data_IF_814263149758
#
_entry.id   IF_814263149758
#
_cell.length_a   1.000
_cell.length_b   1.000
_cell.length_c   1.000
_cell.angle_alpha   90.00
_cell.angle_beta   90.00
_cell.angle_gamma   90.00
#
_symmetry.space_group_name_H-M   'P 1'
#
loop_
_entity.id
_entity.type
_entity.pdbx_description
1 polymer ?
#
# COMPACT_ATOMS: atom_id res chain seq x y z
N UNK A 1 32.11 14.92 10.09
CA UNK A 1 30.87 15.31 9.10
C UNK A 1 29.74 14.85 9.78
N UNK A 2 29.86 14.24 10.99
CA UNK A 2 28.33 13.57 11.39
C UNK A 2 27.78 14.36 12.58
N UNK A 3 28.29 15.61 12.77
CA UNK A 3 27.35 16.73 13.61
C UNK A 3 26.73 17.98 13.04
N UNK A 4 27.19 17.83 11.63
CA UNK A 4 26.52 19.27 10.72
C UNK A 4 25.27 18.81 9.92
N UNK A 5 24.97 17.12 9.98
CA UNK A 5 23.31 16.77 9.75
C UNK A 5 22.65 16.68 10.72
N UNK A 6 22.98 16.29 12.03
CA UNK A 6 22.21 16.66 13.37
C UNK A 6 21.35 18.49 13.06
N UNK A 7 22.34 19.34 13.38
CA UNK A 7 21.96 20.75 12.91
C UNK A 7 21.09 20.92 12.21
N UNK A 8 20.96 20.78 11.30
CA UNK A 8 20.10 20.89 9.78
C UNK A 8 18.54 20.28 10.11
N UNK A 9 18.62 18.98 10.62
CA UNK A 9 17.26 18.89 11.50
C UNK A 9 16.61 19.80 12.75
N UNK A 10 17.39 19.83 13.47
CA UNK A 10 16.87 20.89 14.81
C UNK A 10 16.76 22.53 14.28
N UNK A 11 17.65 22.82 13.31
CA UNK A 11 17.47 24.37 12.54
C UNK A 11 16.12 24.29 12.03
N UNK A 12 15.58 23.41 11.54
CA UNK A 12 14.35 23.19 10.51
C UNK A 12 12.84 23.63 11.41
N UNK A 13 13.08 22.89 12.49
CA UNK A 13 12.15 23.07 13.72
C UNK A 13 11.80 24.27 14.34
N UNK A 14 12.35 25.41 14.08
CA UNK A 14 12.64 26.50 14.91
C UNK A 14 12.05 27.93 13.80
N UNK A 15 11.89 27.46 12.42
CA UNK A 15 10.95 28.60 11.64
C UNK A 15 9.46 28.16 11.41
N UNK A 16 9.09 27.16 12.07
CA UNK A 16 7.49 26.98 12.14
C UNK A 16 6.65 27.51 12.75
N UNK A 17 6.04 28.69 11.83
CA UNK A 17 4.59 29.48 12.80
C UNK A 17 3.60 28.90 13.10
N UNK A 18 3.06 29.32 14.56
CA UNK A 18 2.09 29.05 14.79
C UNK A 18 1.28 28.45 14.26
N UNK A 19 0.81 29.05 12.90
CA UNK A 19 -0.07 28.77 12.24
C UNK A 19 0.07 27.11 11.62
N UNK A 20 1.57 26.89 11.30
CA UNK A 20 2.09 26.01 10.58
C UNK A 20 2.08 24.61 11.53
N UNK A 21 1.82 24.14 12.64
CA UNK A 21 1.75 23.52 14.10
C UNK A 21 0.54 23.35 14.15
N UNK A 22 -0.22 24.35 14.17
CA UNK A 22 -1.87 23.83 14.28
C UNK A 22 -2.86 23.16 13.21
N UNK A 23 -1.98 23.09 11.50
CA UNK A 23 -2.13 22.19 10.65
C UNK A 23 -1.49 20.94 10.58
N UNK A 24 -0.68 20.80 11.51
CA UNK A 24 -0.04 19.44 11.64
C UNK A 24 -0.38 18.02 12.53
N UNK A 25 -0.50 17.43 11.95
CA UNK A 25 -0.66 16.07 12.43
C UNK A 25 0.36 14.90 12.88
N UNK A 26 0.70 14.45 13.72
CA UNK A 26 1.72 13.33 14.30
C UNK A 26 0.70 12.37 14.34
N UNK A 27 0.86 11.38 13.63
CA UNK A 27 0.50 9.98 13.37
C UNK A 27 1.38 8.61 13.66
N UNK A 28 0.63 7.57 13.89
CA UNK A 28 1.28 6.55 13.65
C UNK A 28 0.24 5.18 13.60
N UNK A 29 0.88 3.78 13.59
CA UNK A 29 -0.12 2.73 13.27
C UNK A 29 1.31 1.47 13.45
N UNK A 30 0.55 0.65 15.13
CA UNK A 30 1.81 0.09 14.96
C UNK A 30 0.69 -1.76 14.86
N UNK A 31 1.38 -2.61 14.11
CA UNK A 31 0.48 -3.36 13.19
C UNK A 31 1.62 -4.47 13.41
N UNK A 32 1.09 -5.35 14.45
CA UNK A 32 2.28 -6.42 14.60
C UNK A 32 1.34 -8.13 14.80
N UNK A 33 1.92 -9.57 14.48
CA UNK A 33 1.15 -10.70 14.86
C UNK A 33 2.39 -11.72 15.30
N UNK A 34 1.83 -12.43 15.86
CA UNK A 34 2.48 -13.72 15.53
C UNK A 34 2.18 -14.70 14.65
N UNK A 35 3.19 -14.80 13.95
CA UNK A 35 3.04 -16.00 12.86
C UNK A 35 3.19 -17.59 12.94
N UNK A 36 2.11 -18.30 12.78
CA UNK A 36 3.01 -19.88 12.56
C UNK A 36 3.21 -19.73 11.23
N UNK A 37 4.07 -20.67 10.22
CA UNK A 37 4.04 -20.60 8.89
C UNK A 37 4.92 -21.81 9.15
N UNK A 38 4.29 -22.55 8.17
CA UNK A 38 4.28 -24.10 7.50
C UNK A 38 4.64 -23.99 6.15
N UNK A 39 6.25 -24.28 6.10
CA UNK A 39 6.78 -24.08 4.45
C UNK A 39 8.18 -25.59 4.40
N UNK A 40 7.62 -26.43 3.48
CA UNK A 40 8.68 -27.50 2.96
C UNK A 40 8.67 -28.30 4.21
N UNK A 41 7.51 -28.83 5.28
CA UNK A 41 7.31 -29.74 5.85
C UNK A 41 8.43 -29.06 7.75
N UNK A 42 8.81 -27.77 7.33
CA UNK A 42 9.12 -27.37 9.27
C UNK A 42 8.61 -25.94 9.04
N UNK A 43 7.47 -26.04 10.26
CA UNK A 43 7.32 -25.10 11.06
C UNK A 43 7.89 -23.93 11.67
N UNK A 44 7.80 -22.45 11.62
CA UNK A 44 8.65 -21.42 12.51
C UNK A 44 7.36 -20.95 13.05
N UNK A 45 7.56 -20.11 13.55
CA UNK A 45 6.67 -19.31 14.96
C UNK A 45 7.74 -18.08 15.03
N UNK A 46 7.08 -16.75 14.61
CA UNK A 46 7.99 -15.75 14.44
C UNK A 46 6.88 -14.15 15.17
N UNK A 47 7.61 -13.60 15.60
CA UNK A 47 6.79 -12.00 15.97
C UNK A 47 7.05 -11.03 14.47
N UNK A 48 6.00 -10.96 13.60
CA UNK A 48 6.31 -9.91 12.43
C UNK A 48 5.93 -8.57 12.74
N UNK A 49 6.74 -7.72 12.11
CA UNK A 49 5.62 -6.29 11.76
C UNK A 49 4.96 -6.60 10.98
N UNK A 50 3.98 -5.66 10.52
CA UNK A 50 2.84 -5.73 9.31
C UNK A 50 2.82 -4.59 9.09
N UNK A 51 4.21 -3.98 8.51
CA UNK A 51 4.81 -2.28 8.42
C UNK A 51 3.69 -1.06 9.58
N UNK A 52 4.40 -1.50 10.65
CA UNK A 52 4.58 -0.47 11.83
C UNK A 52 4.50 0.94 11.30
N UNK A 53 4.40 2.16 11.36
CA UNK A 53 4.78 3.57 10.88
C UNK A 53 4.34 4.63 11.82
N UNK A 54 5.49 5.96 11.65
CA UNK A 54 5.06 6.53 12.57
C UNK A 54 5.20 8.06 11.30
N UNK A 55 4.73 8.77 11.28
CA UNK A 55 4.40 9.97 10.24
C UNK A 55 4.16 11.07 10.86
N UNK A 56 4.37 12.29 9.43
CA UNK A 56 3.61 13.86 10.23
C UNK A 56 3.13 13.93 8.53
N UNK A 57 1.78 14.61 8.71
CA UNK A 57 0.96 15.34 7.78
C UNK A 57 0.64 16.54 7.91
N UNK A 58 0.21 17.47 6.74
CA UNK A 58 -0.51 18.82 7.00
C UNK A 58 -0.68 19.12 5.54
N UNK A 59 -1.28 20.34 6.15
CA UNK A 59 -2.44 21.03 5.08
C UNK A 59 -2.38 22.33 5.01
N UNK A 60 -1.83 23.17 4.22
CA UNK A 60 -1.74 24.73 4.55
C UNK A 60 -2.62 25.50 2.93
N UNK A 61 -4.12 26.24 3.48
CA UNK A 61 -4.07 27.21 2.58
C UNK A 61 -2.99 28.78 2.36
N UNK A 62 -2.58 28.44 0.96
CA UNK A 62 -1.69 29.89 0.72
C UNK A 62 -3.02 30.75 0.07
N UNK A 63 -3.50 30.68 -0.08
CA UNK A 63 -4.52 31.70 -0.68
C UNK A 63 -5.88 30.55 -1.23
N UNK A 64 -6.94 31.30 -1.23
CA UNK A 64 -8.20 30.98 -1.69
C UNK A 64 -8.13 29.54 -2.48
N UNK A 65 -7.31 30.15 -3.21
CA UNK A 65 -7.51 28.91 -5.04
C UNK A 65 -6.45 28.14 -4.59
N UNK A 66 -5.41 28.35 -3.86
CA UNK A 66 -4.05 27.11 -3.61
C UNK A 66 -3.94 26.61 -2.22
N UNK A 67 -3.55 25.17 -2.14
CA UNK A 67 -3.28 24.74 -0.70
C UNK A 67 -1.87 23.78 -1.46
N UNK A 68 -0.91 23.78 0.03
CA UNK A 68 -0.01 22.93 -0.17
C UNK A 68 -0.56 21.44 0.84
N UNK A 69 0.33 21.09 0.67
CA UNK A 69 -0.10 19.62 1.73
C UNK A 69 1.64 18.60 1.37
N UNK A 70 1.66 18.11 2.52
CA UNK A 70 2.66 16.95 2.84
C UNK A 70 2.83 16.36 3.92
N UNK A 71 3.36 15.15 3.49
CA UNK A 71 3.18 13.82 4.32
C UNK A 71 4.83 13.16 4.33
N UNK A 72 5.43 12.87 5.46
CA UNK A 72 6.74 12.14 6.13
C UNK A 72 6.40 11.29 6.61
N UNK A 73 6.29 9.63 6.34
CA UNK A 73 6.33 8.66 6.82
C UNK A 73 7.41 7.45 7.02
N UNK A 74 7.41 7.37 7.81
CA UNK A 74 8.38 5.97 8.16
C UNK A 74 7.89 4.36 8.73
N UNK A 75 8.47 3.38 7.91
CA UNK A 75 7.67 2.30 8.76
C UNK A 75 9.20 2.19 9.66
N UNK A 76 8.54 1.74 10.98
CA UNK A 76 9.43 1.38 11.94
C UNK A 76 9.19 -0.40 12.40
N UNK A 77 10.20 -1.34 13.16
CA UNK A 77 10.25 -2.26 13.15
C UNK A 77 10.43 -2.56 15.19
N UNK A 78 8.81 -2.62 15.51
CA UNK A 78 8.82 -2.89 16.61
C UNK A 78 8.91 -4.10 17.26
N UNK A 79 9.07 -5.16 16.53
CA UNK A 79 9.70 -6.76 16.65
C UNK A 79 10.60 -7.21 16.84
N UNK A 80 11.85 -6.44 15.53
CA UNK A 80 13.03 -6.61 16.17
C UNK A 80 13.86 -5.65 17.01
N UNK A 81 13.88 -7.03 18.27
CA UNK A 81 14.58 -6.34 19.65
C UNK A 81 15.99 -6.70 19.10
N UNK A 82 16.69 -6.82 18.03
CA UNK A 82 18.33 -6.91 17.81
C UNK A 82 18.90 -5.93 17.98
N UNK A 83 19.34 -4.81 19.00
CA UNK A 83 19.70 -3.94 18.41
C UNK A 83 20.81 -3.32 17.34
N UNK A 84 20.36 -3.25 16.31
CA UNK A 84 20.90 -3.20 14.98
C UNK A 84 22.71 -3.12 15.08
N UNK A 85 23.20 -4.53 15.49
CA UNK A 85 24.62 -4.53 15.01
C UNK A 85 24.70 -4.76 13.69
N UNK A 86 23.96 -5.14 12.81
CA UNK A 86 23.88 -5.18 11.10
C UNK A 86 23.50 -4.05 10.14
N UNK A 87 23.64 -2.96 11.05
CA UNK A 87 23.35 -1.33 10.18
C UNK A 87 21.92 -1.44 9.28
N UNK A 88 21.28 -2.32 9.50
CA UNK A 88 20.16 -2.58 8.96
C UNK A 88 19.38 -0.77 9.69
N UNK A 89 18.15 -0.23 8.72
CA UNK A 89 18.21 1.49 9.26
C UNK A 89 16.38 0.64 9.88
N UNK A 90 17.03 1.55 10.86
CA UNK A 90 15.82 1.80 11.69
C UNK A 90 14.00 2.42 11.34
N UNK A 91 14.33 3.19 10.48
CA UNK A 91 13.73 3.84 9.18
C UNK A 91 13.63 3.55 8.35
N UNK A 92 12.10 2.80 7.50
CA UNK A 92 12.01 2.66 5.98
C UNK A 92 11.43 3.81 5.45
N UNK A 93 11.88 4.24 4.50
CA UNK A 93 11.25 5.26 4.23
C UNK A 93 9.62 5.11 3.37
N UNK A 94 8.86 5.46 3.92
CA UNK A 94 7.24 4.99 3.05
C UNK A 94 6.86 6.50 1.85
N UNK A 95 6.00 6.79 2.16
CA UNK A 95 5.19 7.86 1.42
C UNK A 95 6.28 9.33 1.77
N UNK A 96 6.54 9.94 1.27
CA UNK A 96 7.51 11.63 1.45
C UNK A 96 7.17 12.05 0.56
N UNK A 97 6.27 12.84 0.52
CA UNK A 97 6.25 14.08 -0.79
C UNK A 97 5.39 15.60 -0.30
N UNK A 98 6.03 16.48 -1.16
CA UNK A 98 5.18 17.77 -0.76
C UNK A 98 4.26 17.97 -2.30
N UNK A 99 3.41 18.68 -1.89
CA UNK A 99 2.25 19.04 -3.34
C UNK A 99 1.44 20.11 -3.21
N UNK A 100 1.24 20.86 -4.27
CA UNK A 100 0.48 22.02 -4.51
C UNK A 100 -1.09 21.34 -5.10
N UNK A 101 -2.00 22.19 -4.53
CA UNK A 101 -3.32 21.75 -4.83
C UNK A 101 -4.21 23.03 -5.25
N UNK A 102 -5.18 23.13 -6.36
CA UNK A 102 -6.12 24.14 -6.62
C UNK A 102 -6.74 23.40 -7.79
N UNK A 103 -7.58 24.81 -8.13
CA UNK A 103 -8.30 24.24 -9.04
C UNK A 103 -7.95 23.55 -10.99
N UNK A 104 -6.14 23.49 -10.51
CA UNK A 104 -6.34 22.68 -11.71
C UNK A 104 -5.81 21.11 -11.37
N UNK A 105 -5.71 21.06 -9.91
CA UNK A 105 -5.87 19.17 -9.57
C UNK A 105 -5.02 19.71 -8.12
N UNK A 106 -3.85 18.50 -8.36
CA UNK A 106 -3.29 18.34 -7.79
C UNK A 106 -1.56 17.78 -8.17
N UNK A 107 -0.49 18.51 -7.94
CA UNK A 107 0.77 18.02 -8.78
C UNK A 107 1.85 17.31 -7.22
N UNK A 108 2.47 17.30 -7.57
CA UNK A 108 3.24 16.78 -5.83
C UNK A 108 4.86 15.60 -6.79
N UNK A 109 5.62 15.94 -5.21
CA UNK A 109 6.81 15.35 -5.75
C UNK A 109 7.52 14.98 -4.78
N UNK A 110 8.21 13.64 -4.93
CA UNK A 110 9.29 12.97 -3.28
C UNK A 110 8.95 11.44 -3.64
N UNK A 111 8.50 10.98 -2.86
CA UNK A 111 8.67 9.33 -2.51
C UNK A 111 7.29 9.34 -2.62
N UNK A 112 6.44 8.42 -3.40
CA UNK A 112 5.30 8.01 -3.63
C UNK A 112 5.05 6.55 -3.91
N UNK A 113 3.75 5.98 -3.52
CA UNK A 113 3.43 5.20 -4.52
C UNK A 113 2.35 4.95 -5.66
N UNK A 114 3.09 4.22 -6.64
CA UNK A 114 2.45 4.68 -8.38
C UNK A 114 1.02 4.79 -8.02
N UNK A 115 0.64 5.80 -9.54
CA UNK A 115 -0.84 5.35 -10.11
C UNK A 115 -1.28 3.82 -10.02
N UNK A 116 -0.61 3.31 -10.61
CA UNK A 116 -0.82 1.40 -10.47
C UNK A 116 -1.11 0.87 -9.55
N UNK A 117 -0.19 1.14 -8.39
CA UNK A 117 -0.56 0.39 -6.97
C UNK A 117 -1.32 1.08 -6.18
N UNK A 118 -2.28 2.75 -6.41
CA UNK A 118 -3.14 3.08 -5.68
C UNK A 118 -4.42 2.75 -6.66
N UNK A 119 -3.97 2.51 -7.90
CA UNK A 119 -5.29 1.83 -8.22
C UNK A 119 -5.84 0.86 -8.20
N UNK A 120 -5.00 -0.27 -7.16
CA UNK A 120 -5.72 -1.08 -6.39
C UNK A 120 -6.99 -1.40 -5.40
N UNK A 121 -7.12 0.09 -5.28
CA UNK A 121 -8.62 0.54 -4.85
C UNK A 121 -9.07 -0.30 -3.65
N UNK A 122 -8.23 -1.00 -2.71
CA UNK A 122 -8.13 -1.78 -1.68
C UNK A 122 -8.75 -2.99 -1.89
N UNK A 123 -8.49 -3.96 -2.86
CA UNK A 123 -8.94 -5.15 -3.23
C UNK A 123 -8.34 -6.26 -2.05
N UNK A 124 -6.99 -5.91 -1.91
CA UNK A 124 -6.25 -6.45 -0.99
C UNK A 124 -6.67 -6.52 0.42
N UNK A 125 -7.43 -7.17 1.12
CA UNK A 125 -8.50 -7.31 2.02
C UNK A 125 -6.82 -7.78 3.16
N UNK A 126 -5.74 -8.02 2.88
CA UNK A 126 -4.58 -8.60 3.94
C UNK A 126 -3.63 -7.72 3.08
N UNK A 127 -3.77 -6.96 2.99
CA UNK A 127 -2.09 -5.98 2.84
C UNK A 127 -1.50 -5.57 3.91
N UNK A 128 0.08 -5.35 3.28
CA UNK A 128 0.82 -5.42 4.99
C UNK A 128 1.25 -6.83 5.41
N UNK A 129 0.05 -7.92 5.14
CA UNK A 129 0.58 -9.22 5.57
C UNK A 129 1.14 -10.21 4.94
N UNK A 130 1.29 -11.22 5.61
CA UNK A 130 1.90 -12.32 4.29
C UNK A 130 0.74 -12.88 3.56
N UNK A 131 -0.25 -12.48 3.16
CA UNK A 131 -1.37 -12.57 2.16
C UNK A 131 -1.86 -11.41 1.25
N UNK A 132 -0.35 -10.30 1.86
CA UNK A 132 -0.40 -9.52 0.35
C UNK A 132 -0.08 -9.89 -0.99
N UNK A 133 -1.07 -9.30 -1.95
CA UNK A 133 -1.07 -9.34 -3.26
C UNK A 133 0.37 -9.52 -3.71
N UNK A 134 1.60 -8.32 -3.22
CA UNK A 134 2.69 -8.24 -3.54
C UNK A 134 3.72 -9.56 -3.68
N UNK A 135 2.92 -10.27 -2.98
CA UNK A 135 3.57 -11.71 -3.15
C UNK A 135 3.57 -12.56 -4.70
N UNK A 136 2.24 -12.78 -5.16
CA UNK A 136 2.02 -12.72 -6.32
C UNK A 136 1.83 -11.54 -7.55
N UNK A 137 1.73 -10.81 -7.46
CA UNK A 137 2.02 -9.48 -8.38
C UNK A 137 2.65 -8.70 -8.60
N UNK A 138 3.13 -7.82 -9.59
CA UNK A 138 4.33 -7.07 -10.01
C UNK A 138 3.35 -5.27 -9.68
N UNK A 139 4.03 -4.44 -9.81
CA UNK A 139 3.59 -3.34 -9.66
C UNK A 139 3.04 -2.51 -8.13
N UNK A 140 3.77 -2.96 -7.41
CA UNK A 140 3.12 -2.68 -5.54
C UNK A 140 4.28 -1.82 -5.38
N UNK A 141 5.14 -0.45 -6.18
CA UNK A 141 5.78 0.08 -6.36
C UNK A 141 5.03 1.44 -5.54
N UNK A 142 6.49 1.40 -4.53
CA UNK A 142 6.94 2.86 -3.88
C UNK A 142 7.94 3.37 -4.79
N UNK A 143 8.53 5.09 -5.08
CA UNK A 143 9.63 5.16 -5.94
C UNK A 143 9.65 6.51 -5.66
N UNK A 144 11.19 6.71 -5.67
CA UNK A 144 11.55 7.96 -5.46
C UNK A 144 11.73 9.12 -6.39
N UNK A 145 12.35 10.09 -6.36
CA UNK A 145 12.54 10.99 -7.83
C UNK A 145 11.35 11.02 -8.20
N UNK A 146 10.33 11.63 -7.96
CA UNK A 146 8.74 11.17 -8.43
C UNK A 146 8.22 12.45 -8.77
N UNK A 147 7.53 12.58 -9.86
CA UNK A 147 6.34 13.72 -10.16
C UNK A 147 5.23 13.43 -10.14
N UNK A 148 3.85 13.71 -9.83
CA UNK A 148 2.77 13.09 -9.50
C UNK A 148 2.30 14.40 -10.00
N UNK A 149 0.66 13.86 -11.36
CA UNK A 149 -0.11 14.47 -11.45
C UNK A 149 -1.34 14.12 -11.03
N UNK A 150 -2.46 14.88 -10.44
CA UNK A 150 -4.01 14.09 -10.42
C UNK A 150 -4.97 15.38 -10.55
N UNK A 151 -5.73 15.33 -11.35
CA UNK A 151 -6.46 16.00 -12.28
C UNK A 151 -7.72 16.44 -10.95
N UNK A 152 -8.58 17.39 -11.30
CA UNK A 152 -10.01 17.57 -10.93
C UNK A 152 -10.65 16.78 -11.11
N UNK A 153 -12.29 16.51 -10.74
CA UNK A 153 -13.03 15.46 -11.39
C UNK A 153 -13.00 16.05 -12.93
N UNK A 154 -12.83 14.86 -13.65
CA UNK A 154 -13.04 15.79 -15.28
C UNK A 154 -14.06 15.46 -15.59
N UNK A 155 -15.09 14.28 -15.37
CA UNK A 155 -16.66 14.48 -14.71
C UNK A 155 -17.02 13.90 -13.81
N UNK A 156 -17.95 13.80 -13.16
CA UNK A 156 -18.47 13.46 -11.57
C UNK A 156 -17.76 11.95 -11.49
N UNK A 157 -16.81 11.74 -10.24
CA UNK A 157 -17.00 11.14 -9.76
C UNK A 157 -15.06 10.28 -10.92
N UNK A 158 -14.96 10.80 -11.82
CA UNK A 158 -13.79 10.56 -12.65
C UNK A 158 -12.60 11.45 -12.56
N UNK A 159 -11.27 10.64 -12.17
CA UNK A 159 -9.93 11.51 -12.04
C UNK A 159 -9.32 10.85 -13.00
N UNK A 160 -8.09 11.41 -13.19
CA UNK A 160 -6.71 10.73 -13.97
C UNK A 160 -5.86 11.52 -13.14
N UNK A 161 -4.73 10.24 -12.76
CA UNK A 161 -3.18 10.37 -12.26
C UNK A 161 -2.09 9.90 -12.72
N UNK A 162 -1.34 10.77 -13.35
CA UNK A 162 0.01 10.83 -13.79
C UNK A 162 1.15 11.07 -13.24
N UNK A 163 1.65 10.08 -13.71
CA UNK A 163 3.21 9.75 -12.65
C UNK A 163 4.81 9.72 -13.73
N UNK A 164 5.70 10.17 -13.50
CA UNK A 164 6.94 10.13 -13.65
C UNK A 164 7.78 10.32 -13.12
N UNK A 165 8.49 8.89 -13.25
CA UNK A 165 9.80 9.13 -12.44
C UNK A 165 11.30 8.51 -12.86
N UNK A 166 12.38 9.46 -12.98
CA UNK A 166 13.57 9.78 -13.54
C UNK A 166 14.45 8.53 -12.75
N UNK A 167 14.34 7.64 -13.56
CA UNK A 167 16.13 6.62 -13.55
C UNK A 167 17.11 6.56 -14.09
N UNK A 168 18.39 5.73 -14.00
CA UNK A 168 19.34 6.13 -14.71
C UNK A 168 19.05 5.43 -15.91
N UNK A 169 18.22 4.28 -15.67
CA UNK A 169 18.08 3.75 -17.32
C UNK A 169 17.11 3.86 -18.26
N UNK A 170 16.39 5.09 -17.73
CA UNK A 170 15.35 6.06 -18.38
C UNK A 170 14.13 6.06 -17.39
N UNK A 171 13.05 6.61 -17.88
CA UNK A 171 12.03 7.09 -17.42
C UNK A 171 10.54 5.52 -17.18
N UNK A 172 10.33 5.79 -15.71
CA UNK A 172 9.14 4.56 -16.17
C UNK A 172 7.93 6.11 -15.59
N UNK A 173 6.65 5.58 -16.11
CA UNK A 173 5.78 6.41 -16.29
C UNK A 173 4.54 5.06 -15.70
N UNK A 174 3.80 5.73 -14.58
CA UNK A 174 2.89 5.12 -14.49
C UNK A 174 1.62 5.88 -14.15
N UNK A 175 0.04 5.58 -14.79
CA UNK A 175 -0.90 6.28 -15.05
C UNK A 175 -2.16 5.22 -14.85
N UNK A 176 -3.26 6.17 -14.13
CA UNK A 176 -4.34 4.96 -14.04
C UNK A 176 -5.97 6.46 -14.17
N UNK A 177 -6.72 5.75 -14.44
CA UNK A 177 -7.87 6.46 -14.30
C UNK A 177 -8.96 5.40 -13.13
N UNK A 178 -9.55 6.64 -12.62
CA UNK A 178 -10.36 6.12 -11.35
C UNK A 178 -11.77 6.56 -11.60
N UNK A 179 -12.66 5.85 -11.10
CA UNK A 179 -13.86 6.61 -11.12
C UNK A 179 -14.52 6.04 -9.96
N UNK A 180 -15.31 7.04 -9.27
CA UNK A 180 -15.97 6.52 -7.76
C UNK A 180 -17.44 7.31 -7.83
N UNK A 181 -18.36 6.00 -7.93
CA UNK A 181 -19.73 6.49 -7.60
C UNK A 181 -20.48 6.16 -6.90
N UNK A 182 -20.90 6.67 -5.66
CA UNK A 182 -21.23 6.20 -4.27
C UNK A 182 -20.29 4.77 -3.94
N UNK A 183 -20.74 3.77 -3.59
CA UNK A 183 -19.67 3.06 -2.86
C UNK A 183 -19.67 1.83 -3.96
N UNK A 184 -19.27 2.29 -5.33
CA UNK A 184 -18.95 1.65 -6.68
C UNK A 184 -17.58 2.36 -6.74
N UNK A 185 -16.48 1.94 -7.01
CA UNK A 185 -14.98 2.27 -7.75
C UNK A 185 -14.42 1.06 -8.79
N UNK A 186 -13.92 2.07 -9.50
CA UNK A 186 -13.46 1.06 -10.72
C UNK A 186 -12.32 2.14 -11.28
N UNK A 187 -11.16 1.40 -11.23
CA UNK A 187 -9.65 1.72 -11.71
C UNK A 187 -9.14 0.99 -12.89
N UNK A 188 -8.71 1.88 -13.42
CA UNK A 188 -7.46 1.20 -14.49
C UNK A 188 -6.33 1.91 -15.00
N UNK A 189 -5.44 1.33 -14.80
CA UNK A 189 -3.79 1.31 -14.84
C UNK A 189 -2.66 0.92 -15.34
N UNK A 190 -1.79 1.61 -15.70
CA UNK A 190 -0.76 1.18 -16.42
C UNK A 190 0.78 1.66 -15.70
N UNK A 191 1.81 0.75 -15.47
CA UNK A 191 3.05 1.20 -15.69
C UNK A 191 3.74 1.03 -16.98
N UNK A 192 4.50 1.17 -17.10
CA UNK A 192 6.17 1.19 -18.22
C UNK A 192 7.00 1.52 -17.48
N UNK A 193 8.07 0.10 -17.88
CA UNK A 193 8.94 0.15 -17.69
C UNK A 193 9.55 0.19 -16.38
N UNK A 194 8.59 -0.48 -15.08
CA UNK A 194 8.30 -0.13 -13.88
C UNK A 194 9.06 -1.85 -13.28
N UNK A 195 10.74 -1.09 -12.98
CA UNK A 195 11.43 -1.96 -12.23
C UNK A 195 12.13 -3.38 -13.35
N UNK A 196 11.97 -2.87 -14.79
CA UNK A 196 11.85 -4.28 -15.77
C UNK A 196 10.43 -4.73 -16.39
N UNK A 197 9.67 -4.13 -15.67
CA UNK A 197 8.11 -4.92 -16.18
C UNK A 197 7.42 -3.45 -16.65
N UNK A 198 5.98 -3.97 -17.91
CA UNK A 198 5.26 -3.23 -18.43
C UNK A 198 3.54 -4.03 -17.38
N UNK A 199 2.87 -3.20 -16.55
CA UNK A 199 1.83 -3.73 -15.81
C UNK A 199 1.07 -2.99 -16.75
N UNK A 200 -0.48 -3.79 -16.52
CA UNK A 200 -1.75 -3.32 -16.85
C UNK A 200 -2.86 -3.99 -15.76
N UNK A 201 -3.58 -2.93 -15.27
CA UNK A 201 -4.30 -3.67 -14.11
C UNK A 201 -5.64 -2.92 -14.15
N UNK A 202 -6.88 -3.97 -14.17
CA UNK A 202 -8.18 -3.30 -13.80
C UNK A 202 -9.09 -3.81 -12.87
N UNK A 203 -9.29 -3.14 -11.56
CA UNK A 203 -9.75 -3.62 -10.13
C UNK A 203 -11.02 -2.77 -10.12
N UNK A 204 -12.10 -3.40 -8.89
CA UNK A 204 -13.15 -2.49 -8.86
C UNK A 204 -13.18 -3.33 -7.91
N UNK A 205 -14.36 -2.37 -6.56
CA UNK A 205 -14.76 -2.71 -5.55
C UNK A 205 -16.02 -2.07 -5.85
N UNK A 206 -17.13 -2.92 -5.35
CA UNK A 206 -18.87 -2.64 -5.05
C UNK A 206 -19.60 -3.62 -3.97
N UNK A 207 -20.38 -3.09 -3.31
CA UNK A 207 -21.47 -3.69 -2.46
C UNK A 207 -22.19 -4.61 -3.56
N UNK A 208 -22.52 -5.60 -2.65
CA UNK A 208 -23.86 -6.85 -3.13
C UNK A 208 -24.80 -6.24 -1.81
N UNK A 209 -25.47 -5.46 -1.89
CA UNK A 209 -26.17 -5.08 -0.28
C UNK A 209 -27.26 -6.19 -0.33
N UNK A 210 -27.71 -7.04 -1.03
CA UNK A 210 -28.62 -8.17 -0.53
C UNK A 210 -27.85 -9.05 0.11
N UNK A 211 -27.25 -9.47 0.10
CA UNK A 211 -25.95 -10.01 1.14
C UNK A 211 -25.19 -9.31 2.16
N UNK A 212 -25.28 -7.70 2.41
CA UNK A 212 -24.11 -7.18 2.95
C UNK A 212 -22.81 -7.26 2.84
N UNK A 213 -22.05 -7.88 1.38
CA UNK A 213 -20.88 -8.20 1.32
C UNK A 213 -20.54 -7.12 0.25
N UNK A 214 -19.12 -6.38 0.88
CA UNK A 214 -18.23 -5.81 0.02
C UNK A 214 -17.34 -6.79 -1.13
N UNK A 215 -17.61 -6.60 -1.87
CA UNK A 215 -16.76 -7.11 -3.20
C UNK A 215 -15.47 -6.71 -3.94
N UNK A 216 -14.47 -6.96 -3.87
CA UNK A 216 -13.33 -6.64 -4.94
C UNK A 216 -12.81 -7.76 -5.50
N UNK A 217 -12.37 -6.51 -6.91
CA UNK A 217 -11.99 -7.57 -8.06
C UNK A 217 -10.69 -6.81 -8.66
N UNK A 218 -10.29 -8.01 -9.12
CA UNK A 218 -8.94 -7.32 -9.85
C UNK A 218 -8.11 -8.35 -11.09
N UNK A 219 -7.65 -7.87 -11.85
CA UNK A 219 -7.48 -8.67 -12.97
C UNK A 219 -6.01 -7.65 -13.47
N UNK A 220 -4.75 -8.35 -13.55
CA UNK A 220 -3.50 -7.83 -14.18
C UNK A 220 -2.71 -8.25 -15.05
N UNK A 221 -2.02 -7.82 -16.21
CA UNK A 221 -1.39 -8.35 -17.17
C UNK A 221 0.05 -7.75 -17.20
N UNK A 222 0.87 -8.64 -16.95
CA UNK A 222 2.58 -7.71 -16.97
C UNK A 222 3.40 -8.87 -17.99
N UNK A 223 3.93 -7.92 -18.75
CA UNK A 223 4.93 -7.67 -19.26
C UNK A 223 6.65 -7.68 -18.92
N UNK A 224 7.34 -9.26 -18.92
CA UNK A 224 9.02 -8.65 -18.60
C UNK A 224 9.27 -8.45 -19.62
N UNK A 225 10.19 -7.15 -19.50
CA UNK A 225 10.84 -6.63 -20.76
C UNK A 225 11.98 -7.37 -21.17
N UNK A 226 13.10 -8.17 -20.42
CA UNK A 226 13.90 -8.90 -20.44
C UNK A 226 14.08 -10.15 -21.59
N UNK A 227 12.36 -10.39 -21.39
CA UNK A 227 12.30 -11.86 -22.41
C UNK A 227 10.91 -11.40 -23.20
N UNK A 228 10.64 -10.92 -23.10
CA UNK A 228 9.06 -10.31 -24.21
C UNK A 228 7.67 -11.19 -23.06
N UNK A 229 7.99 -11.86 -22.31
CA UNK A 229 6.64 -12.78 -21.79
C UNK A 229 5.83 -12.06 -20.97
N UNK A 230 5.06 -12.13 -21.34
CA UNK A 230 3.59 -11.97 -20.90
C UNK A 230 2.66 -12.91 -19.82
N UNK A 231 2.43 -12.77 -18.84
CA UNK A 231 2.25 -13.27 -18.08
C UNK A 231 0.20 -12.29 -17.06
N UNK A 232 -0.26 -13.46 -16.27
CA UNK A 232 -1.66 -12.34 -16.08
C UNK A 232 -1.61 -13.09 -14.40
N UNK A 233 -2.52 -12.25 -13.93
CA UNK A 233 -3.20 -12.59 -12.61
C UNK A 233 -4.09 -12.16 -12.01
N UNK A 234 -5.40 -12.71 -11.01
CA UNK A 234 -6.50 -12.26 -11.09
C UNK A 234 -6.67 -12.30 -9.48
N UNK A 235 -8.06 -11.67 -8.82
CA UNK A 235 -8.24 -11.88 -7.70
C UNK A 235 -9.38 -11.39 -7.58
N UNK A 236 -10.29 -12.10 -6.36
CA UNK A 236 -11.18 -11.85 -5.47
C UNK A 236 -11.19 -11.50 -4.17
N UNK A 237 -11.94 -10.42 -3.63
CA UNK A 237 -11.94 -10.34 -3.10
C UNK A 237 -13.30 -10.31 -2.01
N UNK A 238 -14.10 -11.21 -0.76
CA UNK A 238 -15.09 -11.15 -0.36
C UNK A 238 -14.72 -10.06 1.41
N UNK A 239 -15.79 -9.11 1.57
CA UNK A 239 -15.93 -8.73 2.83
C UNK A 239 -17.08 -8.48 3.14
N UNK A 240 -17.26 -9.15 5.01
CA UNK A 240 -18.64 -9.15 5.49
C UNK A 240 -18.96 -8.72 7.10
N UNK A 241 -19.47 -7.62 7.40
CA UNK A 241 -19.82 -7.48 8.82
C UNK A 241 -20.84 -8.35 9.06
N UNK A 242 -19.91 -9.02 10.25
CA UNK A 242 -20.97 -10.22 10.97
C UNK A 242 -21.47 -9.53 12.51
N UNK A 243 -21.01 -9.04 12.92
CA UNK A 243 -21.36 -7.90 13.92
C UNK A 243 -20.92 -6.46 14.26
N UNK A 244 -21.59 -5.71 14.68
CA UNK A 244 -20.95 -4.29 14.90
C UNK A 244 -19.65 -4.18 15.05
N UNK A 245 -18.68 -5.15 15.82
CA UNK A 245 -17.45 -5.12 15.91
C UNK A 245 -16.31 -6.48 14.97
N UNK A 246 -17.17 -7.31 14.41
CA UNK A 246 -16.53 -7.89 13.75
C UNK A 246 -16.70 -7.66 12.38
N UNK A 247 -16.07 -8.50 11.88
CA UNK A 247 -15.71 -8.47 10.24
C UNK A 247 -15.15 -9.82 9.74
N UNK A 248 -15.61 -10.62 8.27
CA UNK A 248 -14.99 -11.72 8.06
C UNK A 248 -14.43 -11.20 6.59
N UNK A 249 -13.10 -11.95 6.49
CA UNK A 249 -12.45 -11.29 4.91
C UNK A 249 -12.44 -12.88 3.89
N UNK A 250 -12.69 -12.86 3.08
CA UNK A 250 -12.32 -14.06 1.98
C UNK A 250 -11.40 -13.47 1.11
N UNK A 251 -10.01 -13.86 0.33
CA UNK A 251 -9.31 -13.85 -1.02
C UNK A 251 -8.75 -14.90 -1.57
N UNK A 252 -9.11 -14.77 -2.64
CA UNK A 252 -8.46 -15.84 -3.53
C UNK A 252 -8.09 -14.96 -4.60
N UNK A 253 -6.82 -15.17 -5.09
CA UNK A 253 -6.06 -15.05 -6.21
C UNK A 253 -5.39 -15.99 -7.16
N UNK A 254 -5.18 -15.76 -8.03
CA UNK A 254 -4.20 -16.63 -9.17
C UNK A 254 -3.73 -16.18 -9.52
N UNK A 255 -2.09 -15.85 -10.25
CA UNK A 255 -1.11 -15.43 -11.14
C UNK A 255 0.09 -15.92 -11.11
N UNK A 256 0.34 -16.22 -12.72
CA UNK A 256 1.41 -16.85 -12.96
C UNK A 256 2.88 -15.44 -13.47
N UNK A 257 2.62 -14.47 -12.49
CA UNK A 257 3.38 -12.96 -12.79
C UNK A 257 4.85 -12.79 -12.19
N UNK A 258 4.41 -13.77 -10.53
CA UNK A 258 5.85 -14.06 -9.59
C UNK A 258 5.71 -15.37 -9.42
N UNK A 259 5.09 -16.11 -9.67
CA UNK A 259 5.09 -17.50 -9.04
C UNK A 259 4.50 -18.21 -10.08
N UNK A 260 4.84 -19.19 -10.58
CA UNK A 260 4.70 -20.28 -11.58
C UNK A 260 2.97 -21.03 -11.13
N UNK A 261 2.27 -20.74 -11.46
CA UNK A 261 0.69 -21.22 -11.33
C UNK A 261 0.49 -20.90 -9.87
N UNK A 262 1.02 -19.58 -9.60
CA UNK A 262 0.76 -19.09 -8.02
C UNK A 262 -0.69 -19.11 -7.56
N UNK A 263 -1.01 -19.68 -6.55
CA UNK A 263 -2.22 -19.60 -5.81
C UNK A 263 -2.06 -19.27 -4.33
N UNK A 264 -3.24 -18.43 -4.07
CA UNK A 264 -3.45 -17.93 -2.56
C UNK A 264 -4.45 -17.39 -2.36
N UNK A 265 -5.32 -18.38 -1.09
CA UNK A 265 -6.67 -18.38 -0.65
C UNK A 265 -6.28 -17.84 0.95
N UNK A 266 -7.18 -16.75 1.12
CA UNK A 266 -6.99 -16.52 2.72
C UNK A 266 -8.43 -16.04 2.86
N UNK A 267 -8.51 -16.75 4.52
CA UNK A 267 -9.62 -16.45 5.42
C UNK A 267 -8.72 -14.89 6.49
N UNK A 268 -9.78 -14.31 6.61
CA UNK A 268 -9.29 -13.32 7.90
C UNK A 268 -10.86 -12.90 8.76
N UNK A 269 -10.58 -12.67 9.90
CA UNK A 269 -11.31 -12.33 11.10
C UNK A 269 -10.58 -10.91 11.83
N UNK A 270 -11.73 -10.33 12.01
CA UNK A 270 -11.21 -8.51 12.32
C UNK A 270 -12.19 -8.78 13.34
N UNK A 271 -11.46 -7.95 15.03
CA UNK A 271 -12.35 -7.87 16.17
C UNK A 271 -12.33 -6.42 16.55
N UNK A 272 -13.47 -5.23 16.55
CA UNK A 272 -12.69 -4.13 16.67
C UNK A 272 -12.82 -3.97 17.93
N UNK A 273 -11.58 -3.28 18.80
CA UNK A 273 -11.70 -2.99 20.42
C UNK A 273 -12.18 -1.66 20.69
N UNK A 274 -12.12 -0.80 19.51
CA UNK A 274 -12.21 0.90 19.45
C UNK A 274 -12.10 1.21 17.96
N UNK A 275 -12.19 2.51 17.71
CA UNK A 275 -12.31 3.25 16.74
C UNK A 275 -11.02 3.10 16.05
N UNK A 276 -9.98 3.03 16.78
CA UNK A 276 -8.23 3.42 16.52
C UNK A 276 -7.58 1.60 17.18
N UNK A 277 -8.44 0.97 17.68
CA UNK A 277 -7.34 -0.60 17.84
C UNK A 277 -8.77 -1.62 17.42
N UNK A 278 -7.62 -2.99 16.87
CA UNK A 278 -8.52 -3.64 16.40
C UNK A 278 -7.90 -5.36 16.59
N UNK A 279 -8.06 -6.66 17.02
CA UNK A 279 -7.43 -7.62 16.88
C UNK A 279 -7.69 -8.28 15.61
N UNK A 280 -6.64 -9.20 14.71
CA UNK A 280 -6.98 -9.44 14.06
C UNK A 280 -6.48 -11.19 14.07
N UNK A 281 -7.34 -12.18 13.19
CA UNK A 281 -6.82 -13.79 12.97
C UNK A 281 -7.05 -13.89 11.36
N UNK A 282 -6.03 -14.52 10.83
CA UNK A 282 -5.62 -14.71 9.30
C UNK A 282 -5.02 -15.89 9.01
N UNK A 283 -5.56 -16.65 8.22
CA UNK A 283 -5.14 -17.55 7.64
C UNK A 283 -5.22 -17.62 6.49
N UNK A 284 -3.53 -18.00 5.81
CA UNK A 284 -3.73 -18.66 4.54
C UNK A 284 -2.85 -19.13 3.72
N UNK A 285 -2.89 -19.53 2.69
CA UNK A 285 -2.24 -20.87 1.90
C UNK A 285 -1.75 -20.32 0.84
N UNK A 286 -0.90 -20.75 0.43
CA UNK A 286 0.19 -20.51 -0.93
C UNK A 286 0.67 -21.55 -1.82
N UNK A 287 0.14 -21.90 -2.75
CA UNK A 287 0.60 -22.74 -3.77
C UNK A 287 1.40 -22.42 -4.86
N UNK A 288 2.24 -23.02 -5.08
CA UNK A 288 2.97 -22.70 -6.49
C UNK A 288 3.47 -24.41 -6.96
N UNK A 289 3.43 -24.64 -8.63
CA UNK A 289 4.08 -25.61 -8.85
C UNK A 289 5.41 -26.01 -8.63
N UNK A 290 6.24 -24.43 -8.21
CA UNK A 290 7.09 -24.95 -7.06
C UNK A 290 7.01 -25.41 -6.17
N UNK A 291 7.05 -26.47 -5.38
CA UNK A 291 6.77 -26.78 -4.31
C UNK A 291 7.38 -26.17 -2.96
N UNK A 292 8.77 -25.98 -3.13
CA UNK A 292 9.52 -25.09 -2.42
C UNK A 292 8.97 -23.14 -2.25
N UNK A 293 8.05 -23.14 -2.58
CA UNK A 293 7.14 -21.96 -2.23
C UNK A 293 5.77 -21.99 -1.93
N UNK A 294 5.46 -23.09 -1.56
CA UNK A 294 4.27 -23.55 -1.03
C UNK A 294 4.03 -23.27 0.44
N UNK A 295 3.06 -22.31 1.26
CA UNK A 295 3.76 -22.51 2.50
C UNK A 295 2.04 -21.95 2.99
N UNK A 296 1.91 -22.37 4.25
CA UNK A 296 0.37 -22.03 5.30
C UNK A 296 1.06 -21.13 6.42
N UNK A 297 0.19 -20.15 6.18
CA UNK A 297 0.29 -18.82 7.49
C UNK A 297 -1.16 -18.96 8.25
N UNK A 298 -0.55 -19.31 9.50
CA UNK A 298 -1.87 -18.57 10.66
C UNK A 298 -1.22 -17.29 11.48
N UNK A 299 -1.82 -16.74 11.65
CA UNK A 299 -1.57 -15.03 12.27
C UNK A 299 -2.93 -15.08 13.36
N UNK A 300 -2.15 -14.04 14.70
CA UNK A 300 -2.80 -13.38 15.29
C UNK A 300 -2.15 -12.36 15.29
N UNK A 301 -2.91 -11.21 15.38
CA UNK A 301 -1.84 -9.36 15.65
C UNK A 301 -2.79 -8.73 15.69
N UNK A 302 -2.48 -7.50 16.20
CA UNK A 302 -2.88 -6.03 16.81
C UNK A 302 -2.81 -5.40 16.08
N UNK A 303 -3.76 -4.78 15.57
CA UNK A 303 -3.30 -3.06 15.06
C UNK A 303 -3.68 -1.96 15.86
N UNK A 304 -2.87 -1.19 16.08
CA UNK A 304 -3.43 0.25 17.28
C UNK A 304 -2.87 1.46 16.05
N UNK A 305 -3.69 2.64 16.16
CA UNK A 305 -3.68 3.77 15.30
C UNK A 305 -3.47 4.79 16.27
N UNK A 306 -2.92 5.83 16.39
CA UNK A 306 -2.70 7.78 16.94
C UNK A 306 -2.38 8.53 16.46
#
# INVERSE_FOLDING_TARGET
MKIFKLLNVTLAILFFSSDLLSNTTFYGKINTSYERSDKNFETDIDFKNNASRVGIKGKFDLNENLKISYLFENEIDPTDGRGRADGEQVFKERNTFIALEGNFGKIFTGTHDTALKIAQLKVDLFNDTRADIKYLFQGENRMNSFVGYTSPEIVKGLKVTLNSISQSTGSFDSYSLNYSRGSIKLAFASDSNGKGYDNQRIASTFPIESLGIDVGVLYQSTKKLSTGVSEKGHLISLKKKVSDKGSVYLQAASSDIKLESGKQNSLGYTYKISKVAKLFLHYSDLESDKTSKNAEYVSVGFEYKF
#
